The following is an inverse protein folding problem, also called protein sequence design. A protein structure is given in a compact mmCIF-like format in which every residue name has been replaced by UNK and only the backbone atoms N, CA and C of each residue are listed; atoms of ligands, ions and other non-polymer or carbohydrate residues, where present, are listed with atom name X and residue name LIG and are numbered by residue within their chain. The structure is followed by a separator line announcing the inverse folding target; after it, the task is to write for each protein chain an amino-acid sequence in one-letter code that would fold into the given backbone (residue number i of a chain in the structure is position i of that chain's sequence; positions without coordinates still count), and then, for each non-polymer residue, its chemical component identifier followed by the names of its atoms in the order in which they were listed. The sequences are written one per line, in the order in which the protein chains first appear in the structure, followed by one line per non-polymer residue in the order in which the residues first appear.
data_IF_150776774324
#
_entry.id   IF_150776774324
#
_cell.length_a   1.000
_cell.length_b   1.000
_cell.length_c   1.000
_cell.angle_alpha   90.00
_cell.angle_beta   90.00
_cell.angle_gamma   90.00
#
_symmetry.space_group_name_H-M   'P 1'
#
loop_
_entity.id
_entity.type
_entity.pdbx_description
1 polymer ?
#
# COMPACT_ATOMS: atom_id res chain seq x y z
N UNK A 1 11.75 -31.25 -8.70
CA UNK A 1 10.41 -31.75 -7.82
C UNK A 1 11.31 -32.84 -6.98
N UNK A 2 10.28 -32.78 -5.27
CA UNK A 2 10.87 -32.99 -4.73
C UNK A 2 9.48 -34.13 -4.09
N UNK A 3 9.46 -35.27 -3.09
CA UNK A 3 8.36 -35.88 -2.51
C UNK A 3 8.98 -36.39 -1.19
N UNK A 4 7.87 -35.86 -0.51
CA UNK A 4 8.05 -36.31 0.85
C UNK A 4 6.86 -37.27 1.14
N UNK A 5 7.22 -38.39 2.17
CA UNK A 5 6.28 -39.26 2.44
C UNK A 5 5.65 -39.01 4.07
N UNK A 6 4.51 -39.49 4.33
CA UNK A 6 4.09 -39.05 5.72
C UNK A 6 3.65 -40.41 6.10
N UNK A 7 4.03 -41.06 7.21
CA UNK A 7 3.62 -42.20 7.64
C UNK A 7 3.28 -42.38 9.04
N UNK A 8 2.24 -42.71 9.46
CA UNK A 8 2.37 -43.55 11.09
C UNK A 8 2.71 -44.11 11.93
N UNK A 9 3.19 -43.52 12.68
CA UNK A 9 4.30 -44.57 14.01
C UNK A 9 3.90 -45.55 14.64
N UNK A 10 4.14 -47.31 14.34
CA UNK A 10 3.61 -48.00 14.33
C UNK A 10 3.06 -48.09 16.03
N UNK A 11 4.25 -47.82 16.87
CA UNK A 11 3.48 -47.54 18.52
C UNK A 11 3.05 -46.42 19.06
N UNK A 12 3.27 -45.09 18.42
CA UNK A 12 2.81 -43.65 19.23
C UNK A 12 1.93 -43.36 18.53
N UNK A 13 0.91 -42.48 18.64
CA UNK A 13 -0.09 -41.66 18.15
C UNK A 13 0.56 -40.40 16.75
N UNK A 14 1.56 -40.49 16.91
CA UNK A 14 2.27 -39.35 15.91
C UNK A 14 2.79 -39.90 14.75
N UNK A 15 2.93 -38.91 13.72
CA UNK A 15 3.48 -39.08 12.42
C UNK A 15 4.83 -38.84 12.00
N UNK A 16 5.71 -39.18 11.27
CA UNK A 16 6.38 -39.33 11.06
C UNK A 16 6.57 -39.10 9.49
N UNK A 17 7.90 -38.40 9.04
CA UNK A 17 8.51 -38.15 7.53
C UNK A 17 9.35 -38.63 6.79
N UNK A 18 9.16 -38.68 5.77
CA UNK A 18 10.61 -39.45 4.95
C UNK A 18 10.56 -38.98 3.73
N UNK A 19 11.91 -39.04 2.91
CA UNK A 19 12.41 -38.77 1.44
C UNK A 19 12.35 -39.69 0.54
N UNK A 20 12.52 -39.52 -0.65
CA UNK A 20 12.35 -40.59 -1.31
C UNK A 20 13.68 -41.92 -1.20
N UNK A 21 14.58 -41.04 -0.73
CA UNK A 21 16.12 -42.19 -0.80
C UNK A 21 15.90 -42.95 0.73
N UNK A 22 15.10 -42.34 1.91
CA UNK A 22 14.83 -43.33 2.75
C UNK A 22 13.44 -44.29 2.65
N UNK A 23 12.64 -43.87 1.66
CA UNK A 23 11.34 -44.76 1.68
C UNK A 23 12.02 -45.91 0.57
N UNK A 24 13.11 -45.58 -0.19
CA UNK A 24 13.49 -46.86 -1.45
C UNK A 24 14.33 -47.87 -0.29
N UNK A 25 14.68 -47.25 1.05
CA UNK A 25 15.38 -48.58 1.72
C UNK A 25 14.35 -49.36 2.86
N UNK A 26 13.17 -48.75 2.66
CA UNK A 26 12.28 -48.91 4.08
C UNK A 26 11.23 -49.57 3.21
N UNK A 27 10.73 -50.17 2.58
CA UNK A 27 9.30 -50.49 1.56
C UNK A 27 8.07 -51.17 1.76
N UNK A 28 8.35 -51.64 3.35
CA UNK A 28 7.40 -52.21 3.56
C UNK A 28 6.32 -51.52 4.66
N UNK A 29 5.77 -50.36 4.73
CA UNK A 29 4.96 -49.48 4.78
C UNK A 29 4.54 -48.77 3.86
N UNK A 30 3.01 -49.12 4.15
CA UNK A 30 1.92 -47.44 3.19
C UNK A 30 2.31 -46.20 3.82
N UNK A 31 2.34 -45.12 3.20
CA UNK A 31 2.92 -43.39 3.65
C UNK A 31 0.79 -43.72 3.72
N UNK A 32 0.70 -42.67 4.94
CA UNK A 32 -0.82 -42.17 4.94
C UNK A 32 -1.47 -40.78 4.10
N UNK A 33 0.20 -40.22 3.71
CA UNK A 33 -0.34 -39.34 2.75
C UNK A 33 0.90 -39.23 2.24
N UNK A 34 1.04 -38.44 0.87
CA UNK A 34 2.25 -37.72 0.29
C UNK A 34 2.43 -36.81 -0.11
N UNK A 35 3.31 -35.77 -0.33
CA UNK A 35 3.43 -34.54 -0.35
C UNK A 35 4.32 -34.42 -1.51
N UNK A 36 4.19 -34.04 -2.69
CA UNK A 36 5.18 -33.43 -4.00
C UNK A 36 5.16 -32.05 -4.09
N UNK A 37 6.50 -31.17 -4.09
CA UNK A 37 6.50 -30.17 -4.15
C UNK A 37 7.37 -29.63 -5.21
N UNK A 38 6.85 -29.27 -6.36
CA UNK A 38 7.20 -29.02 -7.86
C UNK A 38 7.19 -27.15 -7.92
N UNK A 39 8.59 -27.21 -8.68
CA UNK A 39 9.01 -25.73 -9.22
C UNK A 39 8.06 -25.44 -10.21
N UNK A 40 7.28 -24.12 -10.72
CA UNK A 40 7.06 -24.15 -11.84
C UNK A 40 8.09 -24.16 -13.03
N UNK A 41 8.82 -23.92 -13.31
CA UNK A 41 10.21 -24.65 -14.13
C UNK A 41 10.09 -25.76 -14.13
N UNK A 42 9.85 -26.62 -13.35
CA UNK A 42 9.24 -28.36 -13.45
C UNK A 42 8.52 -28.62 -14.16
N UNK A 43 7.45 -27.91 -14.14
CA UNK A 43 6.31 -27.98 -14.66
C UNK A 43 6.49 -27.61 -16.43
N UNK A 44 6.54 -26.35 -16.68
CA UNK A 44 6.71 -25.36 -17.86
C UNK A 44 7.96 -26.01 -18.65
N UNK A 45 8.55 -26.73 -18.26
CA UNK A 45 9.92 -26.67 -18.95
C UNK A 45 9.86 -28.38 -19.58
N UNK A 46 9.02 -28.96 -19.32
CA UNK A 46 8.71 -30.43 -19.67
C UNK A 46 6.73 -30.97 -19.25
N UNK A 47 6.14 -30.63 -19.52
CA UNK A 47 4.72 -30.93 -19.12
C UNK A 47 4.36 -32.42 -19.15
N UNK A 48 4.85 -33.08 -20.10
CA UNK A 48 4.08 -34.30 -20.78
C UNK A 48 4.95 -35.38 -19.48
N UNK A 49 6.18 -34.63 -19.66
CA UNK A 49 6.90 -35.44 -18.57
C UNK A 49 7.04 -35.64 -17.19
N UNK A 50 6.34 -34.32 -16.65
CA UNK A 50 5.52 -34.27 -15.43
C UNK A 50 4.37 -34.43 -15.08
N UNK A 51 3.61 -34.62 -16.19
CA UNK A 51 2.35 -35.49 -16.16
C UNK A 51 2.45 -36.96 -16.18
N UNK A 52 2.95 -37.35 -16.86
CA UNK A 52 3.49 -38.77 -16.68
C UNK A 52 4.66 -39.35 -14.98
N UNK A 53 5.44 -38.58 -14.95
CA UNK A 53 6.02 -38.59 -13.38
C UNK A 53 4.86 -38.84 -12.53
N UNK A 54 4.04 -37.70 -12.35
CA UNK A 54 2.30 -38.06 -11.51
C UNK A 54 1.60 -38.90 -11.78
N UNK A 55 1.70 -39.35 -12.79
CA UNK A 55 0.56 -40.56 -13.21
C UNK A 55 1.77 -41.53 -12.03
N UNK A 56 2.68 -42.13 -12.47
CA UNK A 56 3.60 -43.13 -12.21
C UNK A 56 3.53 -43.24 -10.55
N UNK A 57 3.48 -41.67 -9.84
CA UNK A 57 3.80 -41.85 -8.68
C UNK A 57 2.25 -41.78 -8.08
N UNK A 58 1.58 -41.49 -8.28
CA UNK A 58 0.21 -41.12 -7.67
C UNK A 58 -0.89 -41.66 -8.47
N UNK A 59 -0.94 -42.10 -9.58
CA UNK A 59 -2.13 -42.07 -10.36
C UNK A 59 -3.10 -41.63 -11.04
N UNK A 60 -2.59 -40.01 -10.34
CA UNK A 60 -3.41 -39.02 -11.21
C UNK A 60 -2.90 -38.47 -12.14
N UNK A 61 -4.51 -38.39 -13.25
CA UNK A 61 -4.59 -37.67 -14.58
C UNK A 61 -4.41 -36.06 -14.25
N UNK A 62 -3.95 -35.02 -14.60
CA UNK A 62 -4.03 -33.83 -14.60
C UNK A 62 -4.85 -33.10 -15.21
N UNK A 63 -5.97 -32.67 -15.16
CA UNK A 63 -6.90 -32.12 -16.30
C UNK A 63 -6.19 -31.17 -17.39
N UNK A 64 -6.08 -30.77 -18.85
CA UNK A 64 -5.59 -29.77 -19.75
C UNK A 64 -6.09 -28.37 -19.22
N UNK A 65 -7.06 -28.16 -18.95
CA UNK A 65 -7.68 -26.79 -18.40
C UNK A 65 -6.64 -26.65 -17.38
N UNK A 66 -6.82 -27.22 -16.12
CA UNK A 66 -6.08 -27.04 -14.85
C UNK A 66 -4.92 -27.02 -14.87
N UNK A 67 -4.26 -27.46 -16.27
CA UNK A 67 -2.97 -27.40 -16.59
C UNK A 67 -2.60 -25.91 -16.91
N UNK A 68 -3.10 -25.69 -18.07
CA UNK A 68 -3.57 -24.10 -18.18
C UNK A 68 -3.26 -23.10 -17.12
N UNK A 69 -4.03 -23.33 -16.04
CA UNK A 69 -4.96 -22.72 -15.20
C UNK A 69 -3.07 -22.46 -14.25
N UNK A 70 -2.93 -23.46 -13.29
CA UNK A 70 -1.52 -23.93 -12.93
C UNK A 70 -0.45 -22.78 -13.61
N UNK A 71 -0.01 -22.74 -14.79
CA UNK A 71 0.63 -22.24 -15.51
C UNK A 71 0.56 -21.17 -16.06
N UNK A 72 -0.47 -20.30 -15.85
CA UNK A 72 -0.87 -18.97 -15.90
C UNK A 72 -0.77 -17.81 -14.73
N UNK A 73 0.54 -17.12 -14.84
CA UNK A 73 0.52 -16.56 -13.67
C UNK A 73 -0.07 -15.49 -13.48
N UNK A 74 -1.13 -15.00 -13.86
CA UNK A 74 -2.23 -14.30 -13.83
C UNK A 74 -3.42 -14.58 -13.39
N UNK A 75 -3.64 -15.78 -13.77
CA UNK A 75 -4.71 -16.60 -12.63
C UNK A 75 -4.94 -16.13 -11.50
N UNK A 76 -6.26 -15.71 -11.28
CA UNK A 76 -6.80 -15.28 -9.80
C UNK A 76 -7.12 -16.62 -8.86
N UNK A 77 -7.57 -15.73 -8.02
CA UNK A 77 -7.11 -16.93 -6.36
C UNK A 77 -8.57 -18.13 -7.22
N UNK A 78 -8.86 -19.16 -7.13
CA UNK A 78 -9.95 -20.12 -7.32
C UNK A 78 -9.78 -21.36 -6.85
N UNK A 79 -10.88 -21.72 -6.46
CA UNK A 79 -11.18 -23.14 -5.88
C UNK A 79 -12.10 -24.34 -6.97
N UNK A 80 -11.70 -25.33 -7.37
CA UNK A 80 -12.19 -26.02 -8.44
C UNK A 80 -12.26 -27.52 -7.94
N UNK A 81 -12.91 -28.38 -8.15
CA UNK A 81 -13.35 -29.68 -7.66
C UNK A 81 -13.97 -30.52 -8.62
N UNK A 82 -12.69 -31.42 -9.13
CA UNK A 82 -13.05 -32.99 -10.22
C UNK A 82 -13.02 -33.45 -9.37
N UNK A 83 -13.67 -34.90 -9.75
CA UNK A 83 -14.37 -36.22 -9.63
C UNK A 83 -12.74 -36.92 -8.52
N UNK A 84 -11.79 -36.94 -9.51
CA UNK A 84 -10.07 -37.35 -8.85
C UNK A 84 -9.47 -36.16 -8.06
N UNK A 85 -9.79 -35.10 -7.70
CA UNK A 85 -8.79 -34.50 -7.03
C UNK A 85 -9.61 -32.63 -7.27
N UNK A 86 -9.23 -31.97 -6.05
CA UNK A 86 -9.52 -30.50 -5.82
C UNK A 86 -8.28 -29.69 -6.14
N UNK A 87 -8.06 -28.50 -7.15
CA UNK A 87 -7.51 -27.50 -7.41
C UNK A 87 -8.05 -26.00 -6.67
N UNK A 88 -6.79 -25.80 -5.75
CA UNK A 88 -6.99 -24.69 -5.49
C UNK A 88 -5.64 -23.45 -5.80
N UNK A 89 -5.72 -22.68 -6.35
CA UNK A 89 -5.20 -21.57 -6.69
C UNK A 89 -5.25 -20.51 -5.70
N UNK A 90 -3.67 -20.60 -5.20
CA UNK A 90 -3.99 -19.04 -4.49
C UNK A 90 -2.86 -18.28 -4.39
N UNK A 91 -3.36 -16.98 -4.44
CA UNK A 91 -2.35 -15.67 -5.25
C UNK A 91 -1.43 -15.31 -3.85
N UNK A 92 -0.47 -15.03 -3.85
CA UNK A 92 0.57 -14.55 -2.39
C UNK A 92 0.97 -13.70 -2.82
N UNK A 93 0.87 -12.50 -1.94
CA UNK A 93 1.67 -11.18 -2.00
C UNK A 93 3.45 -11.61 -1.81
N UNK A 94 3.92 -11.21 -2.27
CA UNK A 94 5.51 -11.32 -2.49
C UNK A 94 5.80 -10.11 -1.22
N UNK A 95 6.58 -10.81 -0.45
CA UNK A 95 7.05 -9.80 0.82
C UNK A 95 8.21 -9.77 0.75
N UNK A 96 9.13 -8.88 1.33
CA UNK A 96 10.56 -8.62 1.12
C UNK A 96 11.71 -9.64 1.59
N UNK A 97 10.82 -10.31 2.07
CA UNK A 97 11.50 -11.95 2.30
C UNK A 97 11.84 -12.66 1.32
N UNK A 98 10.82 -12.81 0.55
CA UNK A 98 10.97 -13.91 -0.55
C UNK A 98 12.30 -13.20 -1.16
N UNK A 99 12.69 -14.05 -2.30
CA UNK A 99 13.86 -14.16 -2.87
C UNK A 99 13.55 -14.86 -4.71
N UNK A 100 11.76 -14.20 -4.80
CA UNK A 100 11.27 -14.38 -6.18
C UNK A 100 11.91 -13.39 -6.81
N UNK A 101 13.05 -14.10 -8.31
CA UNK A 101 13.08 -13.31 -8.97
C UNK A 101 11.67 -13.42 -10.14
N UNK A 102 10.82 -12.24 -9.56
CA UNK A 102 10.31 -11.63 -10.83
C UNK A 102 11.18 -11.71 -11.84
N UNK A 103 10.95 -12.67 -13.05
CA UNK A 103 11.76 -12.50 -14.49
C UNK A 103 12.06 -11.69 -14.88
N UNK A 104 13.94 -11.56 -15.39
CA UNK A 104 14.80 -10.53 -15.90
C UNK A 104 14.17 -9.03 -15.76
N UNK A 105 12.84 -8.58 -16.08
CA UNK A 105 12.03 -7.45 -15.50
C UNK A 105 12.59 -7.00 -14.39
N UNK A 106 13.37 -7.36 -13.43
CA UNK A 106 13.48 -6.53 -11.95
C UNK A 106 13.34 -5.34 -12.52
N UNK A 107 11.89 -4.71 -11.71
CA UNK A 107 11.48 -3.89 -11.46
C UNK A 107 12.27 -2.97 -11.02
N UNK A 108 12.93 -2.04 -10.94
CA UNK A 108 14.20 -1.24 -10.70
C UNK A 108 14.16 -0.73 -8.55
N UNK A 109 15.16 -0.78 -8.55
CA UNK A 109 14.74 -1.09 -6.72
C UNK A 109 13.53 -0.22 -6.37
N UNK A 110 13.58 1.22 -7.41
CA UNK A 110 12.25 2.44 -6.78
C UNK A 110 11.18 1.72 -7.24
N UNK A 111 10.45 1.05 -8.04
CA UNK A 111 9.42 0.33 -8.46
C UNK A 111 8.78 -0.89 -7.52
N UNK A 112 9.49 -1.73 -6.82
CA UNK A 112 9.48 -2.72 -6.01
C UNK A 112 8.74 -2.20 -4.54
N UNK A 113 8.87 -0.75 -4.66
CA UNK A 113 8.04 0.25 -3.43
C UNK A 113 6.77 0.35 -3.68
N UNK A 114 6.16 0.41 -5.06
CA UNK A 114 4.71 0.78 -5.22
C UNK A 114 3.86 -0.10 -5.94
N UNK A 115 4.49 -1.22 -6.59
CA UNK A 115 3.96 -2.76 -6.80
C UNK A 115 4.02 -3.55 -5.60
N UNK A 116 2.64 -3.98 -5.28
CA UNK A 116 2.28 -5.17 -4.51
C UNK A 116 2.59 -5.88 -5.97
N UNK A 117 3.28 -6.88 -5.81
CA UNK A 117 3.53 -8.17 -6.90
C UNK A 117 2.85 -9.41 -6.24
N UNK A 118 2.23 -10.21 -6.91
CA UNK A 118 1.76 -11.34 -5.89
C UNK A 118 2.34 -12.59 -6.93
N UNK A 119 2.12 -13.58 -6.60
CA UNK A 119 2.38 -14.95 -6.79
C UNK A 119 1.42 -16.06 -6.92
N UNK A 120 0.96 -17.03 -8.21
CA UNK A 120 0.46 -18.14 -7.54
C UNK A 120 0.73 -19.04 -7.68
N UNK A 121 0.04 -19.68 -6.51
CA UNK A 121 0.76 -21.02 -6.07
C UNK A 121 -0.64 -22.11 -6.06
N UNK A 122 -0.45 -23.04 -6.98
CA UNK A 122 -1.68 -24.07 -7.01
C UNK A 122 -1.70 -25.81 -5.95
N UNK A 123 -2.15 -25.70 -5.48
CA UNK A 123 -2.41 -26.94 -4.53
C UNK A 123 -3.62 -27.71 -5.28
N UNK A 124 -2.73 -28.83 -5.26
CA UNK A 124 -3.66 -30.19 -5.82
C UNK A 124 -4.15 -31.35 -4.94
N UNK A 125 -5.17 -31.32 -4.37
CA UNK A 125 -5.66 -32.07 -3.32
C UNK A 125 -6.14 -33.37 -3.85
N UNK A 126 -6.15 -34.45 -2.64
CA UNK A 126 -6.71 -35.65 -3.07
C UNK A 126 -6.48 -36.39 -1.58
N UNK A 127 -7.28 -37.24 -1.26
CA UNK A 127 -7.66 -37.96 0.12
C UNK A 127 -5.96 -38.60 0.50
N UNK A 128 -5.06 -38.68 -0.49
CA UNK A 128 -4.07 -39.65 0.00
C UNK A 128 -2.72 -38.64 -0.60
N UNK A 129 -2.61 -37.29 -1.08
CA UNK A 129 -1.83 -36.93 -2.30
C UNK A 129 -2.10 -35.31 -1.62
N UNK A 130 -0.99 -34.80 -1.34
CA UNK A 130 -0.82 -32.72 -1.94
C UNK A 130 0.55 -33.41 -3.16
N UNK A 131 0.13 -32.30 -4.48
CA UNK A 131 1.03 -31.76 -5.12
C UNK A 131 0.72 -29.85 -5.01
N UNK A 132 2.41 -29.58 -4.55
CA UNK A 132 1.99 -27.98 -4.37
C UNK A 132 2.87 -27.49 -6.03
N UNK A 133 2.89 -26.55 -6.68
CA UNK A 133 3.24 -25.76 -7.87
C UNK A 133 3.94 -24.74 -6.92
N UNK A 134 4.86 -24.08 -7.24
CA UNK A 134 5.03 -22.67 -7.04
C UNK A 134 6.39 -22.07 -7.31
N UNK A 135 6.48 -20.74 -7.81
CA UNK A 135 7.51 -19.90 -8.03
C UNK A 135 9.26 -20.50 -6.82
N UNK A 136 10.28 -20.19 -7.10
CA UNK A 136 10.92 -20.71 -6.46
C UNK A 136 11.32 -19.37 -5.99
N UNK A 137 12.06 -19.65 -4.73
CA UNK A 137 12.29 -18.33 -3.77
C UNK A 137 11.19 -18.32 -3.19
N UNK A 138 9.89 -19.21 -2.91
CA UNK A 138 8.86 -17.94 -1.96
C UNK A 138 9.08 -18.91 -0.29
N UNK A 139 9.72 -17.75 0.18
CA UNK A 139 10.05 -18.05 1.66
C UNK A 139 9.22 -19.22 2.59
N UNK A 140 7.56 -18.98 2.51
CA UNK A 140 6.87 -19.88 3.02
C UNK A 140 6.86 -21.18 3.03
N UNK A 141 6.79 -21.49 1.67
CA UNK A 141 7.14 -22.69 1.43
C UNK A 141 8.57 -23.26 1.53
N UNK A 142 9.49 -22.72 1.44
CA UNK A 142 10.99 -23.35 1.51
C UNK A 142 11.19 -23.15 3.19
N UNK A 143 11.02 -22.54 3.66
CA UNK A 143 11.04 -22.17 5.55
C UNK A 143 10.07 -23.27 6.08
N UNK A 144 9.28 -24.15 5.49
CA UNK A 144 8.67 -25.00 5.62
C UNK A 144 9.05 -26.33 5.12
N UNK A 145 10.05 -26.39 3.90
CA UNK A 145 10.80 -27.30 3.73
C UNK A 145 11.71 -27.95 4.59
N UNK A 146 13.08 -26.82 5.01
CA UNK A 146 13.66 -27.13 5.64
C UNK A 146 13.23 -27.31 6.60
N UNK A 147 12.38 -27.03 7.46
CA UNK A 147 11.65 -27.90 9.25
C UNK A 147 12.04 -29.00 8.42
N UNK A 148 10.89 -29.69 7.53
CA UNK A 148 10.89 -30.83 7.38
C UNK A 148 11.84 -31.79 6.82
N UNK A 149 13.03 -31.11 6.41
CA UNK A 149 14.24 -31.43 5.96
C UNK A 149 14.98 -31.71 7.38
N UNK A 150 14.87 -30.77 8.13
CA UNK A 150 15.48 -30.95 9.79
C UNK A 150 14.64 -31.97 10.09
N UNK A 151 13.97 -32.16 9.96
CA UNK A 151 13.82 -33.65 10.65
C UNK A 151 13.74 -34.74 10.34
N UNK A 152 13.41 -35.00 8.87
CA UNK A 152 14.05 -36.35 8.50
C UNK A 152 15.30 -36.32 8.68
N UNK A 153 16.61 -35.82 9.00
CA UNK A 153 17.91 -36.23 9.91
C UNK A 153 17.65 -36.43 11.24
N UNK A 154 16.75 -36.46 11.96
CA UNK A 154 16.42 -37.10 13.13
C UNK A 154 16.13 -38.28 13.22
N UNK A 155 16.53 -39.08 14.20
CA UNK A 155 15.54 -40.21 14.72
C UNK A 155 14.11 -40.48 14.66
N UNK A 156 13.78 -41.42 14.55
CA UNK A 156 11.94 -41.69 14.02
C UNK A 156 11.63 -41.33 15.66
N UNK A 157 11.84 -41.87 16.34
CA UNK A 157 11.49 -41.38 17.56
C UNK A 157 12.03 -39.92 18.35
N UNK A 158 12.49 -39.62 17.84
CA UNK A 158 12.86 -37.92 17.86
C UNK A 158 12.21 -37.17 17.23
N UNK A 159 11.32 -37.52 15.81
CA UNK A 159 10.53 -36.17 15.22
C UNK A 159 9.30 -36.01 15.65
N UNK A 160 9.38 -36.40 16.73
CA UNK A 160 7.75 -36.24 17.56
C UNK A 160 7.89 -34.88 18.50
N UNK A 161 9.29 -34.28 18.80
CA UNK A 161 9.23 -33.25 19.56
C UNK A 161 8.68 -31.85 19.51
N UNK A 162 7.87 -30.70 20.27
CA UNK A 162 6.27 -31.20 20.19
C UNK A 162 5.39 -29.86 19.41
N UNK A 163 5.66 -30.29 17.83
CA UNK A 163 4.77 -29.68 17.12
C UNK A 163 4.21 -31.08 16.15
N UNK A 164 3.34 -31.25 16.42
CA UNK A 164 2.88 -32.44 15.58
C UNK A 164 2.66 -32.48 13.50
N UNK A 165 3.39 -32.87 13.36
CA UNK A 165 3.08 -32.70 11.93
C UNK A 165 1.60 -32.93 11.49
N UNK A 166 1.56 -32.89 9.97
CA UNK A 166 0.27 -32.34 9.59
C UNK A 166 0.19 -33.66 9.39
N UNK A 167 -1.43 -34.25 9.24
CA UNK A 167 -1.95 -35.30 9.36
C UNK A 167 -2.65 -35.95 8.02
N UNK A 168 -2.95 -34.72 7.67
CA UNK A 168 -3.64 -35.15 5.82
C UNK A 168 -3.08 -34.03 5.17
N UNK A 169 -3.38 -34.32 3.62
CA UNK A 169 -2.88 -33.42 2.87
C UNK A 169 -3.84 -31.93 2.96
N UNK A 170 -5.01 -31.98 3.01
CA UNK A 170 -5.80 -30.44 3.71
C UNK A 170 -5.09 -29.67 4.82
N UNK A 171 -5.13 -30.72 6.02
CA UNK A 171 -4.21 -30.07 6.65
C UNK A 171 -2.91 -29.58 6.57
N UNK A 172 -1.51 -30.19 5.65
CA UNK A 172 -0.73 -29.54 5.25
C UNK A 172 -1.10 -28.10 4.48
N UNK A 173 -2.09 -28.38 3.53
CA UNK A 173 -2.10 -27.09 2.86
C UNK A 173 -2.79 -25.82 3.43
N UNK A 174 -3.36 -25.98 4.67
CA UNK A 174 -3.85 -25.39 5.23
C UNK A 174 -2.46 -24.13 6.26
N UNK A 175 -1.79 -25.45 6.64
CA UNK A 175 -0.57 -25.15 7.27
C UNK A 175 0.03 -24.08 6.72
N UNK A 176 0.49 -24.41 5.31
CA UNK A 176 1.47 -24.14 3.78
C UNK A 176 0.40 -22.27 4.10
N UNK A 177 -0.62 -22.62 3.47
CA UNK A 177 -1.55 -21.09 3.66
C UNK A 177 -1.45 -20.02 4.75
N UNK A 178 -1.30 -21.15 6.10
CA UNK A 178 -1.11 -20.09 7.59
C UNK A 178 -0.06 -19.17 6.75
N UNK A 179 1.12 -19.72 6.64
CA UNK A 179 2.54 -19.58 7.04
C UNK A 179 2.42 -17.93 5.87
N UNK A 180 1.79 -18.32 4.86
CA UNK A 180 1.52 -17.49 3.41
C UNK A 180 1.38 -16.37 4.20
N UNK A 181 0.23 -16.16 5.03
CA UNK A 181 -0.63 -15.27 5.14
C UNK A 181 0.10 -14.38 6.85
N UNK A 182 0.45 -15.20 7.44
CA UNK A 182 1.26 -14.87 8.32
C UNK A 182 2.39 -13.76 7.95
N UNK A 183 3.02 -13.90 6.82
CA UNK A 183 3.92 -13.29 6.62
C UNK A 183 3.33 -11.63 6.00
N UNK A 184 1.96 -11.57 5.82
CA UNK A 184 1.29 -10.32 5.53
C UNK A 184 1.47 -9.55 6.66
N UNK A 185 1.26 -9.91 7.93
CA UNK A 185 1.13 -9.51 9.34
C UNK A 185 2.40 -8.18 9.06
N UNK A 186 3.49 -8.55 8.45
CA UNK A 186 4.96 -7.87 8.83
C UNK A 186 4.37 -6.39 7.68
N UNK A 187 3.66 -6.84 6.73
CA UNK A 187 3.54 -5.69 6.00
C UNK A 187 2.84 -4.23 6.11
N UNK A 188 2.02 -4.88 7.02
CA UNK A 188 1.34 -3.67 7.89
C UNK A 188 2.12 -2.52 8.85
N UNK A 189 3.20 -2.41 8.84
CA UNK A 189 4.06 -1.37 9.52
C UNK A 189 4.57 -0.43 8.47
N UNK A 190 5.11 -1.31 7.49
CA UNK A 190 5.72 -0.59 6.07
C UNK A 190 4.31 0.12 5.26
N UNK A 191 3.25 -0.17 5.02
CA UNK A 191 2.30 0.36 4.61
C UNK A 191 1.83 1.60 5.27
N UNK A 192 1.77 1.58 6.57
CA UNK A 192 1.22 2.27 7.64
C UNK A 192 2.32 3.60 8.02
N UNK A 193 3.60 3.52 7.39
CA UNK A 193 4.41 4.25 7.33
C UNK A 193 4.37 5.25 5.96
N UNK A 194 4.11 4.22 4.68
CA UNK A 194 3.64 4.60 3.95
C UNK A 194 3.00 5.93 3.55
N UNK A 195 1.59 5.64 4.07
CA UNK A 195 0.26 6.55 4.69
C UNK A 195 0.79 7.87 4.85
N UNK A 196 1.20 7.53 5.96
CA UNK A 196 1.78 8.78 7.36
C UNK A 196 2.85 9.57 6.32
N UNK A 197 4.00 8.94 5.42
CA UNK A 197 4.41 10.11 4.64
C UNK A 197 3.93 10.50 3.47
N UNK A 198 2.56 10.11 2.78
CA UNK A 198 1.70 10.94 2.09
C UNK A 198 1.07 12.35 2.89
N UNK A 199 0.71 11.57 3.72
CA UNK A 199 -0.24 12.60 4.79
C UNK A 199 0.57 14.22 5.19
N UNK A 200 1.94 13.40 5.04
CA UNK A 200 2.75 14.51 5.45
C UNK A 200 3.20 15.32 4.43
N UNK A 201 2.93 15.12 3.25
CA UNK A 201 3.36 15.62 1.93
C UNK A 201 2.83 16.59 1.36
N UNK A 202 1.02 16.09 1.95
CA UNK A 202 0.15 16.78 1.23
C UNK A 202 -0.34 17.62 1.74
N UNK A 203 -0.29 17.91 3.31
CA UNK A 203 -0.29 18.73 4.48
C UNK A 203 1.02 19.69 4.93
N UNK A 204 2.31 19.28 4.37
CA UNK A 204 3.63 20.29 4.93
C UNK A 204 3.40 21.11 3.59
N UNK A 205 2.77 20.92 2.91
CA UNK A 205 2.92 21.43 1.48
C UNK A 205 2.45 22.53 0.92
N UNK A 206 2.72 24.02 1.53
CA UNK A 206 2.32 24.94 1.02
C UNK A 206 2.16 25.64 -0.19
N UNK A 207 2.79 24.96 -1.57
CA UNK A 207 3.03 24.69 -2.74
C UNK A 207 2.77 23.59 -3.30
N UNK A 208 2.16 23.84 -4.31
CA UNK A 208 1.71 22.89 -5.46
C UNK A 208 2.03 21.45 -5.07
N UNK A 209 1.52 20.49 -5.06
CA UNK A 209 1.74 19.10 -4.50
C UNK A 209 2.18 18.71 -6.16
N UNK A 210 3.30 18.05 -6.36
CA UNK A 210 3.64 17.92 -7.64
C UNK A 210 3.40 16.28 -7.74
N UNK A 211 3.98 15.64 -7.18
CA UNK A 211 3.50 13.95 -6.92
C UNK A 211 2.21 13.11 -6.95
N UNK A 212 1.20 14.11 -7.91
CA UNK A 212 -0.02 13.57 -7.82
C UNK A 212 0.09 11.66 -8.32
N UNK A 213 1.51 11.67 -9.56
CA UNK A 213 1.34 10.34 -9.91
C UNK A 213 1.64 8.94 -9.07
N UNK A 214 2.53 9.52 -8.36
CA UNK A 214 2.87 8.49 -7.41
C UNK A 214 1.72 8.20 -5.93
N UNK A 215 1.24 9.07 -5.94
CA UNK A 215 -0.14 8.98 -5.02
C UNK A 215 -1.27 8.29 -5.60
N UNK A 216 -1.38 8.66 -6.44
CA UNK A 216 -2.06 7.35 -7.48
C UNK A 216 -2.29 6.15 -7.45
N UNK A 217 -0.51 5.81 -7.91
CA UNK A 217 -0.09 4.18 -8.37
C UNK A 217 -0.06 3.77 -6.73
N UNK A 218 0.48 4.65 -5.54
CA UNK A 218 -0.18 4.08 -4.03
C UNK A 218 -1.33 3.92 -3.82
N UNK A 219 -2.46 4.51 -4.33
CA UNK A 219 -3.82 4.65 -4.21
C UNK A 219 -4.46 3.03 -4.83
N UNK A 220 -3.29 2.88 -6.06
CA UNK A 220 -3.82 1.59 -7.15
C UNK A 220 -3.67 0.45 -6.20
N UNK A 221 -2.48 0.17 -5.51
CA UNK A 221 -2.09 -0.61 -4.65
C UNK A 221 -2.63 -1.33 -3.78
N UNK A 222 -3.08 0.24 -2.65
CA UNK A 222 -4.02 -0.32 -1.63
C UNK A 222 -5.40 -0.88 -2.34
N UNK A 223 -5.91 -0.84 -3.47
CA UNK A 223 -6.91 -1.23 -4.05
C UNK A 223 -6.46 -2.71 -4.41
N UNK A 224 -5.35 -2.91 -5.43
CA UNK A 224 -5.46 -4.44 -5.67
C UNK A 224 -4.72 -5.43 -4.37
N UNK A 225 -4.19 -4.98 -2.92
CA UNK A 225 -4.66 -5.68 -1.77
C UNK A 225 -6.27 -5.93 -1.42
N UNK A 226 -6.81 -4.82 -1.27
CA UNK A 226 -8.32 -5.28 -1.26
C UNK A 226 -8.74 -6.17 -1.99
N UNK A 227 -8.79 -6.13 -3.34
CA UNK A 227 -9.30 -6.80 -4.51
C UNK A 227 -8.93 -8.34 -3.97
N UNK A 228 -7.27 -8.26 -4.18
CA UNK A 228 -6.30 -10.17 -3.27
C UNK A 228 -7.27 -10.46 -2.05
N UNK A 229 -7.35 -9.44 -0.97
CA UNK A 229 -7.94 -10.33 -0.10
C UNK A 229 -9.23 -10.70 -0.42
N UNK A 230 -9.98 -10.14 -0.96
CA UNK A 230 -11.62 -10.66 -1.04
C UNK A 230 -11.45 -11.39 -2.17
N UNK A 231 -10.73 -12.00 -3.05
CA UNK A 231 -10.86 -12.87 -3.85
C UNK A 231 -9.79 -13.92 -3.07
N UNK A 232 -9.07 -14.17 -2.20
CA UNK A 232 -8.44 -15.30 -1.18
C UNK A 232 -9.63 -15.62 -0.15
N UNK A 233 -10.99 -14.39 0.57
CA UNK A 233 -11.27 -14.94 1.10
C UNK A 233 -12.48 -16.17 0.94
N UNK A 234 -13.08 -15.56 -0.91
CA UNK A 234 -14.24 -15.97 -1.52
C UNK A 234 -13.83 -17.58 -1.80
N UNK A 235 -12.44 -17.75 -2.63
CA UNK A 235 -11.42 -19.09 -2.66
C UNK A 235 -11.53 -19.71 -0.66
N UNK A 236 -11.55 -19.48 0.10
CA UNK A 236 -11.22 -19.85 1.20
C UNK A 236 -12.59 -20.15 1.51
N UNK A 237 -13.79 -19.51 1.43
CA UNK A 237 -14.88 -20.00 1.65
C UNK A 237 -15.10 -21.32 0.95
N UNK A 238 -14.99 -20.99 -0.63
CA UNK A 238 -15.74 -22.06 -0.96
C UNK A 238 -15.20 -23.54 -0.56
N UNK A 239 -13.33 -23.91 -0.43
CA UNK A 239 -13.03 -24.60 0.29
C UNK A 239 -13.69 -24.91 1.25
N UNK A 240 -14.06 -24.23 2.15
CA UNK A 240 -14.60 -24.43 3.68
C UNK A 240 -16.25 -25.09 3.13
N UNK A 241 -16.55 -24.88 2.13
CA UNK A 241 -17.91 -25.36 1.99
C UNK A 241 -17.71 -26.78 1.10
N UNK A 242 -17.24 -26.96 0.70
CA UNK A 242 -16.64 -28.53 0.50
C UNK A 242 -16.07 -29.20 1.20
N UNK A 243 -15.25 -28.60 2.35
CA UNK A 243 -15.09 -29.48 3.51
C UNK A 243 -16.51 -29.53 4.37
N UNK A 244 -16.97 -28.96 4.34
CA UNK A 244 -18.00 -29.31 4.78
C UNK A 244 -19.41 -30.13 4.06
N UNK A 245 -19.02 -30.20 3.06
CA UNK A 245 -19.91 -31.25 2.28
C UNK A 245 -19.34 -32.90 1.71
N UNK A 246 -18.24 -32.56 1.31
CA UNK A 246 -17.69 -34.11 1.23
C UNK A 246 -17.37 -34.93 2.13
N UNK A 247 -17.09 -34.37 3.31
CA UNK A 247 -17.06 -34.91 4.72
C UNK A 247 -18.21 -35.48 4.97
N UNK A 248 -18.92 -37.19 4.67
CA UNK A 248 -19.91 -37.40 4.81
C UNK A 248 -20.67 -37.46 6.15
N UNK A 249 -21.62 -36.68 6.12
CA UNK A 249 -22.76 -36.85 6.96
C UNK A 249 -23.03 -38.13 7.44
N UNK A 250 -22.57 -39.63 7.99
CA UNK A 250 -22.69 -40.04 8.54
C UNK A 250 -24.10 -40.05 9.18
N UNK A 251 -25.14 -40.37 9.12
CA UNK A 251 -26.27 -40.14 9.53
C UNK A 251 -26.29 -40.80 10.91
N UNK A 252 -26.43 -39.96 11.80
CA UNK A 252 -26.07 -40.20 13.01
C UNK A 252 -25.00 -40.29 13.87
N UNK A 253 -23.60 -39.97 13.54
CA UNK A 253 -22.60 -39.47 14.11
C UNK A 253 -22.08 -38.61 14.36
N UNK A 254 -21.74 -37.77 15.28
CA UNK A 254 -20.74 -36.49 15.41
C UNK A 254 -19.79 -35.93 14.10
N UNK A 255 -19.82 -35.40 13.94
CA UNK A 255 -18.72 -34.35 13.00
C UNK A 255 -17.03 -34.87 13.58
N UNK A 256 -16.22 -35.82 12.60
CA UNK A 256 -15.11 -35.61 12.91
C UNK A 256 -14.35 -34.08 13.25
N UNK A 257 -13.96 -35.31 14.85
CA UNK A 257 -13.14 -33.90 15.74
C UNK A 257 -11.49 -33.55 14.64
N UNK A 258 -11.26 -34.04 13.56
CA UNK A 258 -10.62 -33.81 12.60
C UNK A 258 -11.46 -32.62 11.60
N UNK A 259 -12.54 -32.88 11.79
CA UNK A 259 -13.23 -31.91 10.66
C UNK A 259 -13.04 -30.84 11.16
N UNK A 260 -13.20 -30.62 12.35
CA UNK A 260 -13.33 -28.89 13.23
C UNK A 260 -12.84 -28.46 13.17
N UNK A 261 -11.11 -28.85 13.70
CA UNK A 261 -9.95 -28.74 13.44
C UNK A 261 -9.88 -27.89 11.82
N UNK A 262 -9.62 -28.65 10.90
CA UNK A 262 -9.97 -27.94 9.81
C UNK A 262 -10.96 -27.02 9.60
N UNK A 263 -11.91 -26.75 9.98
CA UNK A 263 -12.82 -25.31 9.55
C UNK A 263 -12.46 -24.50 10.63
N UNK A 264 -12.09 -24.80 11.42
CA UNK A 264 -11.73 -23.72 12.32
C UNK A 264 -9.94 -23.15 11.86
N UNK A 265 -9.43 -23.77 11.24
CA UNK A 265 -8.27 -23.12 10.83
C UNK A 265 -8.60 -22.55 9.32
N UNK A 266 -9.43 -22.58 8.69
CA UNK A 266 -9.72 -22.31 7.30
C UNK A 266 -10.32 -20.18 8.17
N UNK A 267 -11.19 -20.55 9.23
CA UNK A 267 -12.07 -19.64 9.67
C UNK A 267 -10.61 -18.59 10.29
N UNK A 268 -9.99 -18.99 10.86
CA UNK A 268 -8.46 -18.49 11.67
C UNK A 268 -8.21 -17.58 10.28
N UNK A 269 -7.67 -19.15 9.39
CA UNK A 269 -6.98 -17.95 8.14
C UNK A 269 -7.88 -16.79 7.12
N UNK A 270 -9.41 -17.01 7.15
CA UNK A 270 -9.80 -16.14 6.65
C UNK A 270 -10.06 -14.85 7.60
N UNK A 271 -10.05 -15.07 9.29
CA UNK A 271 -10.03 -14.07 9.92
C UNK A 271 -8.37 -13.18 9.99
N UNK A 272 -7.66 -13.47 9.51
CA UNK A 272 -6.40 -13.07 9.18
C UNK A 272 -6.44 -12.27 8.14
N UNK A 273 -6.96 -12.80 6.82
CA UNK A 273 -7.20 -12.19 5.81
C UNK A 273 -7.77 -11.03 5.79
N UNK A 274 -9.01 -10.97 6.54
CA UNK A 274 -10.02 -9.99 6.28
C UNK A 274 -9.09 -8.91 7.48
N UNK A 275 -8.57 -9.48 8.57
CA UNK A 275 -7.70 -8.25 8.75
C UNK A 275 -6.71 -7.45 8.52
N UNK A 276 -6.01 -7.66 7.46
CA UNK A 276 -5.19 -7.00 6.45
C UNK A 276 -6.12 -6.42 5.68
N UNK A 277 -7.25 -6.46 5.16
CA UNK A 277 -8.03 -6.39 4.36
C UNK A 277 -8.93 -5.08 5.03
N UNK A 278 -9.07 -4.89 6.32
CA UNK A 278 -9.61 -3.87 6.61
C UNK A 278 -8.31 -3.14 7.36
N UNK A 279 -7.24 -3.25 7.45
CA UNK A 279 -6.70 -2.21 7.61
C UNK A 279 -6.20 -1.96 6.28
N UNK A 280 -6.07 -2.31 5.40
CA UNK A 280 -5.75 -1.31 3.89
C UNK A 280 -6.68 -0.57 3.48
N UNK A 281 -8.76 -1.15 4.08
CA UNK A 281 -9.36 0.21 3.51
C UNK A 281 -8.99 1.25 4.66
N UNK A 282 -8.84 1.15 5.66
CA UNK A 282 -8.62 2.33 6.66
C UNK A 282 -7.50 3.00 6.33
N UNK A 283 -6.14 2.61 5.99
CA UNK A 283 -5.33 3.11 5.30
C UNK A 283 -5.56 4.09 4.01
N UNK A 284 -6.18 3.52 3.26
CA UNK A 284 -6.57 3.98 2.04
C UNK A 284 -7.62 5.20 1.95
N UNK A 285 -8.62 5.21 2.73
CA UNK A 285 -9.35 5.89 3.91
C UNK A 285 -8.42 7.02 3.99
N UNK A 286 -7.64 7.08 4.82
CA UNK A 286 -6.79 7.90 5.63
C UNK A 286 -6.00 8.95 4.33
N UNK A 287 -5.57 7.97 3.27
CA UNK A 287 -4.99 9.12 2.07
C UNK A 287 -5.88 9.92 1.56
N UNK A 288 -7.21 9.63 1.05
CA UNK A 288 -8.21 10.17 0.69
C UNK A 288 -9.00 11.14 1.72
N UNK A 289 -8.92 10.95 2.54
CA UNK A 289 -9.48 12.14 3.46
C UNK A 289 -7.96 13.04 3.68
N UNK A 290 -6.58 12.95 3.24
CA UNK A 290 -5.73 14.14 3.58
C UNK A 290 -5.36 14.47 2.10
N UNK A 291 -6.19 13.85 0.70
CA UNK A 291 -6.04 14.23 -0.73
C UNK A 291 -7.43 15.54 -0.24
N UNK A 292 -8.29 15.34 0.53
CA UNK A 292 -9.78 16.55 0.90
C UNK A 292 -9.26 16.84 0.89
N UNK A 293 -8.81 16.91 2.64
CA UNK A 293 -8.32 18.50 3.14
C UNK A 293 -6.94 19.22 2.32
N UNK A 294 -5.92 18.41 1.64
CA UNK A 294 -5.27 19.19 0.58
C UNK A 294 -6.10 20.30 -0.33
N UNK A 295 -7.19 20.11 -0.71
CA UNK A 295 -7.88 20.64 -1.61
C UNK A 295 -8.95 21.82 -1.12
N UNK A 296 -9.14 20.97 0.14
CA UNK A 296 -10.02 22.35 0.97
C UNK A 296 -9.13 23.17 1.42
N UNK A 297 -7.67 23.47 1.54
CA UNK A 297 -6.45 24.04 1.76
C UNK A 297 -6.09 25.03 0.65
N UNK A 298 -5.94 24.56 -0.17
CA UNK A 298 -6.02 25.10 -1.29
C UNK A 298 -7.21 26.17 -1.73
N UNK A 299 -8.53 25.48 -2.03
CA UNK A 299 -9.53 26.31 -1.96
C UNK A 299 -9.59 27.33 -1.22
N UNK A 300 -9.43 26.99 0.11
CA UNK A 300 -9.31 27.94 1.13
C UNK A 300 -8.27 29.58 1.23
N UNK A 301 -7.07 28.78 0.42
CA UNK A 301 -6.06 30.10 0.07
C UNK A 301 -6.24 30.48 -1.53
N UNK A 302 -6.92 30.17 -2.49
CA UNK A 302 -7.37 30.72 -3.76
C UNK A 302 -8.37 31.76 -3.14
N UNK A 303 -9.25 31.24 -2.06
CA UNK A 303 -10.37 32.37 -1.63
C UNK A 303 -9.93 33.44 -0.94
N UNK A 304 -8.44 33.58 -0.14
CA UNK A 304 -8.06 34.17 0.58
C UNK A 304 -7.19 35.48 -0.42
N UNK A 305 -6.99 35.00 -1.36
CA UNK A 305 -6.20 35.42 -2.33
C UNK A 305 -6.87 36.57 -3.73
N UNK A 306 -8.17 35.90 -3.67
CA UNK A 306 -9.54 36.46 -4.04
C UNK A 306 -9.66 37.72 -3.21
N UNK A 307 -9.79 37.25 -2.02
CA UNK A 307 -10.53 38.61 -1.05
C UNK A 307 -9.71 39.66 -1.20
N UNK A 308 -8.24 39.44 -1.03
CA UNK A 308 -6.96 40.55 -1.54
C UNK A 308 -7.03 41.42 -2.52
N UNK A 309 -7.24 40.33 -3.24
CA UNK A 309 -7.74 41.51 -4.66
C UNK A 309 -8.98 41.99 -4.86
N UNK A 310 -10.24 41.56 -4.23
CA UNK A 310 -10.95 42.43 -3.67
C UNK A 310 -10.63 43.74 -3.33
N UNK A 311 -9.74 43.42 -2.14
CA UNK A 311 -9.61 44.98 -1.22
C UNK A 311 -8.93 45.57 -2.07
N UNK A 312 -7.70 45.42 -3.04
CA UNK A 312 -7.04 46.04 -3.49
C UNK A 312 -7.61 46.90 -4.77
N UNK A 313 -8.48 46.41 -5.43
CA UNK A 313 -9.68 46.97 -6.18
C UNK A 313 -10.43 47.90 -6.06
N UNK A 314 -11.25 47.60 -4.91
CA UNK A 314 -11.93 48.35 -4.33
C UNK A 314 -11.41 49.67 -3.32
N UNK A 315 -9.76 49.65 -2.98
CA UNK A 315 -9.41 50.97 -2.97
C UNK A 315 -8.90 51.83 -3.78
N UNK A 316 -8.53 51.01 -5.27
CA UNK A 316 -8.31 51.82 -5.99
C UNK A 316 -9.03 52.01 -7.57
N UNK A 317 -10.30 51.60 -7.81
CA UNK A 317 -11.74 52.01 -7.99
C UNK A 317 -11.79 53.24 -7.67
N UNK A 318 -12.43 53.58 -6.80
CA UNK A 318 -12.71 55.03 -6.70
C UNK A 318 -11.45 56.25 -6.37
N UNK A 319 -10.18 56.07 -6.57
CA UNK A 319 -9.46 56.52 -6.36
C UNK A 319 -9.03 57.08 -7.96
N UNK A 320 -8.87 55.89 -9.03
CA UNK A 320 -8.72 55.99 -10.69
C UNK A 320 -9.91 56.95 -11.08
N UNK A 321 -11.71 57.13 -10.63
CA UNK A 321 -12.13 57.27 -11.18
C UNK A 321 -12.00 59.25 -10.16
N UNK A 322 -11.48 59.41 -9.09
CA UNK A 322 -11.58 60.48 -8.98
C UNK A 322 -10.48 61.45 -9.91
N UNK A 323 -9.44 60.55 -9.96
CA UNK A 323 -8.15 60.89 -10.85
C UNK A 323 -8.80 61.28 -12.43
N UNK A 324 -9.57 60.33 -12.92
CA UNK A 324 -10.23 60.03 -14.04
C UNK A 324 -10.72 61.52 -14.57
N UNK A 325 -11.60 61.91 -13.79
CA UNK A 325 -12.57 63.14 -13.54
C UNK A 325 -11.76 64.63 -13.75
N UNK A 326 -10.69 64.54 -13.16
CA UNK A 326 -9.76 65.71 -12.52
C UNK A 326 -8.69 65.73 -14.03
N UNK A 327 -8.93 64.50 -14.57
CA UNK A 327 -7.68 64.20 -15.84
C UNK A 327 -8.35 64.18 -17.40
N UNK A 328 -10.12 65.24 -16.95
CA UNK A 328 -10.77 65.23 -18.45
C UNK A 328 -10.36 66.29 -18.88
N UNK A 329 -10.35 66.80 -20.24
CA UNK A 329 -10.01 67.98 -20.91
C UNK A 329 -11.92 68.91 -20.99
N UNK A 330 -12.57 69.18 -19.38
CA UNK A 330 -13.63 69.84 -19.68
C UNK A 330 -13.07 71.46 -19.50
N UNK A 331 -13.86 72.30 -20.16
CA UNK A 331 -13.42 73.70 -20.31
C UNK A 331 -13.72 74.15 -18.52
N UNK A 332 -14.59 73.41 -17.90
CA UNK A 332 -15.19 73.96 -16.76
C UNK A 332 -14.83 72.92 -15.73
N UNK A 333 -13.88 72.37 -15.12
CA UNK A 333 -13.95 71.58 -13.55
C UNK A 333 -13.82 72.74 -12.41
N UNK A 334 -14.72 72.36 -11.20
CA UNK A 334 -14.66 72.78 -10.40
C UNK A 334 -13.41 72.50 -9.40
N UNK A 335 -12.70 73.76 -9.34
CA UNK A 335 -11.11 73.91 -8.44
C UNK A 335 -10.30 73.65 -9.06
N UNK A 336 -10.36 73.56 -10.12
CA UNK A 336 -8.80 73.44 -11.33
C UNK A 336 -7.90 74.30 -11.36
N UNK A 337 -8.66 75.79 -11.39
CA UNK A 337 -8.23 76.93 -11.11
C UNK A 337 -7.86 77.58 -10.45
N UNK A 338 -8.32 77.11 -9.30
CA UNK A 338 -7.32 77.16 -7.83
C UNK A 338 -6.28 76.83 -7.55
N UNK A 339 -5.07 77.73 -6.91
CA UNK A 339 -3.72 76.99 -6.54
C UNK A 339 -4.09 76.17 -5.52
N UNK A 340 -5.12 76.13 -4.23
CA UNK A 340 -5.32 75.24 -3.27
C UNK A 340 -5.94 73.86 -3.70
N UNK A 341 -6.61 73.52 -5.20
CA UNK A 341 -7.98 72.62 -5.71
C UNK A 341 -6.66 71.53 -5.87
N UNK A 342 -5.31 71.54 -6.37
CA UNK A 342 -4.59 70.58 -5.99
C UNK A 342 -4.44 69.73 -4.93
N UNK A 343 -3.93 70.49 -3.85
CA UNK A 343 -3.96 70.26 -2.17
C UNK A 343 -5.26 69.07 -1.57
N UNK A 344 -6.43 70.23 -2.24
CA UNK A 344 -7.83 69.57 -1.77
C UNK A 344 -8.22 68.62 -2.08
N UNK A 345 -7.95 68.09 -3.58
CA UNK A 345 -7.95 66.79 -4.25
C UNK A 345 -7.31 65.29 -3.77
N UNK A 346 -5.85 65.95 -3.37
CA UNK A 346 -4.82 64.71 -2.72
C UNK A 346 -5.58 64.37 -1.41
N UNK A 347 -6.34 65.25 -0.61
CA UNK A 347 -6.36 65.04 1.07
C UNK A 347 -8.25 64.47 0.68
N UNK A 348 -8.55 64.46 -0.49
CA UNK A 348 -10.03 63.99 -0.23
C UNK A 348 -9.82 62.57 -0.80
N UNK A 349 -8.64 62.50 -1.81
CA UNK A 349 -8.15 60.98 -1.89
C UNK A 349 -7.58 60.22 -1.00
N UNK A 350 -6.88 60.85 0.01
CA UNK A 350 -6.21 59.99 0.97
C UNK A 350 -7.20 59.69 1.83
N UNK A 351 -8.37 60.64 2.82
CA UNK A 351 -9.22 60.58 3.37
C UNK A 351 -9.97 59.30 2.81
N UNK A 352 -10.59 59.32 1.68
CA UNK A 352 -11.13 58.26 0.93
C UNK A 352 -10.15 56.88 1.16
N UNK A 353 -9.31 56.98 1.00
CA UNK A 353 -8.29 55.36 1.08
C UNK A 353 -8.05 54.76 2.84
N UNK A 354 -8.07 56.09 3.69
CA UNK A 354 -8.29 56.14 4.82
C UNK A 354 -9.63 55.33 5.86
N UNK A 355 -10.53 56.10 4.84
CA UNK A 355 -11.80 55.24 5.38
C UNK A 355 -12.42 53.90 4.89
N UNK A 356 -11.78 54.15 3.76
CA UNK A 356 -12.25 52.33 2.83
C UNK A 356 -10.99 51.24 4.18
N UNK A 357 -9.35 51.79 4.35
CA UNK A 357 -8.81 51.02 5.11
C UNK A 357 -9.46 50.92 6.11
N UNK A 358 -9.86 51.71 7.27
CA UNK A 358 -10.77 51.55 8.36
C UNK A 358 -12.17 50.79 8.37
N UNK A 359 -12.64 50.91 6.86
CA UNK A 359 -14.05 49.91 7.42
C UNK A 359 -13.32 48.62 6.56
N UNK A 360 -12.49 48.04 5.86
CA UNK A 360 -12.42 46.85 5.71
C UNK A 360 -11.43 46.06 6.98
N UNK A 361 -10.56 46.97 7.89
CA UNK A 361 -10.38 46.79 8.87
C UNK A 361 -11.48 46.18 9.96
N UNK A 362 -12.32 47.06 10.07
CA UNK A 362 -13.13 47.06 11.46
C UNK A 362 -14.31 45.88 11.02
N UNK A 363 -14.62 45.69 9.26
CA UNK A 363 -15.21 44.32 9.10
C UNK A 363 -14.19 42.79 9.27
N UNK A 364 -13.55 42.77 9.75
CA UNK A 364 -12.37 41.70 9.77
C UNK A 364 -12.11 41.52 8.47
N UNK A 365 -12.12 42.07 7.37
CA UNK A 365 -11.42 41.71 6.37
C UNK A 365 -9.89 41.55 6.01
N UNK A 366 -9.70 42.58 6.58
CA UNK A 366 -8.17 42.77 6.45
C UNK A 366 -7.57 42.32 8.23
N UNK A 367 -6.94 40.77 8.39
CA UNK A 367 -6.12 40.59 9.28
C UNK A 367 -7.11 39.49 9.97
N UNK A 368 -8.06 38.38 9.63
CA UNK A 368 -7.67 37.35 9.97
C UNK A 368 -8.90 36.59 8.59
N UNK A 369 -7.80 35.97 7.88
CA UNK A 369 -8.10 34.59 7.31
C UNK A 369 -8.32 33.87 8.66
N UNK A 370 -9.26 32.83 8.23
CA UNK A 370 -9.47 31.72 9.03
C UNK A 370 -8.55 31.13 8.63
N UNK A 371 -7.84 30.79 10.42
CA UNK A 371 -6.95 30.21 10.76
C UNK A 371 -6.98 28.79 9.83
N UNK A 372 -6.67 28.40 8.73
CA UNK A 372 -6.68 26.64 8.12
C UNK A 372 -6.55 26.06 9.34
N UNK A 373 -7.49 24.73 9.59
CA UNK A 373 -7.20 23.86 10.26
C UNK A 373 -5.80 23.17 9.85
N UNK A 374 -5.22 23.88 9.27
CA UNK A 374 -3.91 23.22 8.92
C UNK A 374 -2.68 24.41 9.89
N UNK A 375 -3.55 25.44 9.60
CA UNK A 375 -2.71 26.26 11.13
C UNK A 375 -2.44 26.15 11.99
N UNK A 376 -3.88 25.43 12.30
CA UNK A 376 -3.79 25.53 13.85
C UNK A 376 -2.92 24.03 13.99
N UNK A 377 -2.89 23.14 13.27
CA UNK A 377 -2.10 20.96 13.46
C UNK A 377 -0.84 22.34 13.16
N UNK A 378 0.00 22.65 12.51
CA UNK A 378 0.98 23.80 12.65
C UNK A 378 1.40 24.50 13.34
N UNK A 379 0.11 25.46 14.51
CA UNK A 379 0.55 26.10 15.47
C UNK A 379 0.78 25.62 16.77
N UNK A 380 1.19 24.64 16.76
CA UNK A 380 1.01 23.36 18.38
C UNK A 380 2.94 23.84 18.76
N UNK A 381 3.40 24.20 17.80
CA UNK A 381 4.79 24.62 18.23
C UNK A 381 4.95 26.31 17.72
N UNK A 382 4.77 27.16 18.90
CA UNK A 382 5.35 28.66 18.48
C UNK A 382 4.56 29.59 18.63
N UNK A 383 4.45 30.46 19.53
CA UNK A 383 3.91 31.86 19.75
C UNK A 383 4.65 32.79 18.31
N UNK A 384 4.07 33.56 17.50
CA UNK A 384 4.84 34.75 17.42
C UNK A 384 3.69 35.81 17.05
N UNK A 385 4.10 37.16 17.74
CA UNK A 385 3.54 38.26 17.22
C UNK A 385 3.18 38.65 15.86
N UNK A 386 1.79 39.41 15.58
CA UNK A 386 1.49 39.96 14.37
C UNK A 386 2.05 40.80 13.98
N UNK A 387 2.76 41.02 13.41
CA UNK A 387 3.38 42.99 12.75
C UNK A 387 2.35 42.94 11.50
N UNK A 388 2.00 44.54 11.72
CA UNK A 388 1.35 44.58 10.72
C UNK A 388 1.84 45.32 9.40
N UNK A 389 3.69 44.49 8.56
CA UNK A 389 3.79 44.93 7.50
C UNK A 389 3.89 43.01 7.20
N UNK A 390 2.81 41.90 7.48
CA UNK A 390 2.96 40.69 7.38
C UNK A 390 3.13 40.51 5.67
N UNK A 391 2.46 41.04 4.90
CA UNK A 391 2.64 41.17 3.25
C UNK A 391 4.09 41.44 2.77
N UNK A 392 4.86 41.58 3.79
CA UNK A 392 6.40 41.59 3.33
C UNK A 392 7.59 40.71 3.42
N UNK A 393 6.25 39.77 4.92
CA UNK A 393 7.23 38.48 5.02
C UNK A 393 6.15 37.31 4.46
N UNK A 394 6.00 37.55 3.24
CA UNK A 394 5.33 36.33 2.13
C UNK A 394 6.79 35.84 1.63
N UNK A 395 7.06 34.73 1.97
CA UNK A 395 7.92 33.93 1.54
C UNK A 395 9.02 34.13 0.50
N UNK A 396 8.25 34.10 -0.85
CA UNK A 396 8.84 34.49 -2.09
C UNK A 396 9.82 35.64 -2.20
N UNK A 397 9.27 36.75 -1.18
CA UNK A 397 9.91 38.19 -1.33
C UNK A 397 10.70 37.66 -0.22
N UNK A 398 11.02 37.33 0.93
CA UNK A 398 12.28 37.29 1.84
C UNK A 398 13.54 36.52 1.01
N UNK A 399 12.60 35.34 0.19
CA UNK A 399 13.76 34.29 -0.30
C UNK A 399 14.32 35.44 -1.58
N UNK A 400 13.81 35.76 -2.32
CA UNK A 400 14.44 37.03 -3.46
C UNK A 400 15.39 38.06 -2.90
N UNK A 401 14.52 38.92 -1.51
CA UNK A 401 15.41 39.45 -1.38
C UNK A 401 16.72 39.09 -0.10
N UNK A 402 17.13 37.71 0.32
CA UNK A 402 18.05 37.07 0.69
C UNK A 402 18.65 36.38 -0.30
N UNK A 403 18.21 36.18 -1.29
CA UNK A 403 19.24 35.87 -2.96
C UNK A 403 20.21 37.11 -3.36
N UNK A 404 19.27 38.07 -3.35
CA UNK A 404 20.19 39.63 -3.81
C UNK A 404 21.06 39.87 -2.79
N UNK A 405 20.68 39.42 -1.41
CA UNK A 405 21.51 40.35 -0.54
C UNK A 405 22.58 39.87 0.07
N UNK A 406 22.51 38.17 -0.32
CA UNK A 406 23.94 37.58 -0.13
C UNK A 406 24.43 37.45 -1.70
N UNK A 407 24.06 37.55 -2.60
CA UNK A 407 24.99 37.98 -3.62
C UNK A 407 25.74 39.25 -3.76
N UNK A 408 24.82 39.85 -3.32
CA UNK A 408 25.61 41.42 -3.26
C UNK A 408 27.04 41.67 -2.31
N UNK A 409 26.40 40.87 -1.24
CA UNK A 409 27.68 40.85 -0.11
C UNK A 409 28.80 39.26 -0.38
N UNK A 410 28.54 39.08 -1.37
CA UNK A 410 29.24 38.12 -2.10
C UNK A 410 30.47 39.04 -2.90
N UNK A 411 29.42 39.28 -4.02
CA UNK A 411 30.32 40.02 -4.79
C UNK A 411 31.14 41.37 -4.13
N UNK A 412 30.85 42.12 -3.07
CA UNK A 412 31.30 42.95 -2.12
C UNK A 412 32.63 42.23 -1.35
N UNK A 413 32.43 41.29 -0.69
CA UNK A 413 33.82 40.64 -0.33
C UNK A 413 34.47 39.75 -1.21
N UNK A 414 34.43 39.80 -2.53
CA UNK A 414 35.21 39.61 -3.78
C UNK A 414 36.35 41.11 -4.02
N UNK A 415 34.89 42.16 -4.46
CA UNK A 415 35.90 43.25 -4.64
C UNK A 415 36.98 43.41 -3.83
N UNK A 416 36.38 43.25 -2.18
CA UNK A 416 37.22 43.44 -0.81
C UNK A 416 38.48 42.69 -1.38
N UNK A 417 38.68 41.66 -1.31
CA UNK A 417 39.95 40.74 -1.63
C UNK A 417 40.74 41.36 -2.77
N UNK A 418 39.99 41.94 -4.11
CA UNK A 418 40.69 42.37 -4.76
C UNK A 418 41.57 43.64 -4.84
N UNK A 419 41.19 44.03 -3.57
CA UNK A 419 41.70 45.33 -3.35
C UNK A 419 42.61 45.56 -2.47
N UNK A 420 42.63 44.26 -2.12
CA UNK A 420 43.87 44.08 -0.41
C UNK A 420 45.28 43.47 -1.11
N UNK A 421 44.74 43.32 -2.30
CA UNK A 421 46.88 42.48 -3.81
C UNK A 421 47.02 43.47 -4.17
N UNK A 422 46.60 44.55 -3.75
CA UNK A 422 47.64 45.73 -5.03
C UNK A 422 48.34 46.74 -3.91
#
# INVERSE_FOLDING_TARGET
MQSYYFFQHPTASHIYVQDQAQREQQADQEPEFIWIDCTREDVVNRPEAWQNEIFQQCQLRVNEYHLRDILNLEHPCAFDTLDDYDLLIFRKMITPDDQIVAGEQALEKHERVFGLATTPISFMLTPQVLITIREKGNKAIESYLQRIETLITRPIDEQNKPRKLATTPLDLALRLLNNMVDGYLDLRVPLTRRVEFWQQELLQGHRCFTKWHQLLQENMAFQQVENLCEEQIETLQELRDEIVDNYPHLKGKKRSEKQDIMLVRVDDLSSHIERIQKHTTRLRSAVQAAIDLHFSAVANQTNENMRILAIITAIFAPLTLLTGIYGMNFEFIPGLKSPTGFWLMLAIMLITTILLLYYFYRRHLVGRGEKSVIDMLAQQHGDQHMNLFWFMDYEPIKQTVKGTVKGTVKTMKEIEKLTKIK
#
